data_IF_456674756212
#
_entry.id   IF_456674756212
#
_cell.length_a   1.000
_cell.length_b   1.000
_cell.length_c   1.000
_cell.angle_alpha   90.00
_cell.angle_beta   90.00
_cell.angle_gamma   90.00
#
_symmetry.space_group_name_H-M   'P 1'
#
loop_
_entity.id
_entity.type
_entity.pdbx_description
1 polymer ?
#
# COMPACT_ATOMS: atom_id res chain seq x y z
N UNK A 1 -69.30 -4.26 31.66
CA UNK A 1 -70.07 -3.40 30.70
C UNK A 1 -69.53 -2.25 30.71
N UNK A 2 -70.01 -1.32 31.76
CA UNK A 2 -69.08 0.21 31.09
C UNK A 2 -67.32 0.16 30.88
N UNK A 3 -66.58 -0.75 31.81
CA UNK A 3 -64.90 -0.64 31.78
C UNK A 3 -64.97 -1.34 30.18
N UNK A 4 -65.51 -2.99 30.24
CA UNK A 4 -65.06 -3.07 28.65
C UNK A 4 -65.31 -1.86 27.40
N UNK A 5 -66.26 -1.63 27.40
CA UNK A 5 -66.66 -0.44 26.54
C UNK A 5 -65.92 0.98 26.27
N UNK A 6 -65.00 1.15 27.21
CA UNK A 6 -63.89 2.32 27.64
C UNK A 6 -62.85 1.69 27.07
N UNK A 7 -62.37 0.38 27.47
CA UNK A 7 -61.18 -0.05 26.68
C UNK A 7 -61.03 -0.72 25.56
N UNK A 8 -62.45 -0.75 24.82
CA UNK A 8 -62.48 -1.20 23.50
C UNK A 8 -62.37 -0.08 22.62
N UNK A 9 -63.14 1.27 23.19
CA UNK A 9 -63.00 2.64 22.67
C UNK A 9 -61.84 3.07 22.80
N UNK A 10 -60.76 2.81 23.85
CA UNK A 10 -59.27 3.33 23.70
C UNK A 10 -58.72 2.58 22.62
N UNK A 11 -58.64 1.50 23.04
CA UNK A 11 -57.68 0.35 22.00
C UNK A 11 -58.34 0.62 20.39
N UNK A 12 -59.52 1.14 19.83
CA UNK A 12 -59.79 1.48 18.97
C UNK A 12 -59.40 2.77 18.49
N UNK A 13 -59.17 3.96 19.14
CA UNK A 13 -58.78 5.26 18.77
C UNK A 13 -57.01 5.09 19.26
N UNK A 14 -57.04 4.24 19.63
CA UNK A 14 -55.22 4.07 19.63
C UNK A 14 -54.81 3.46 18.34
N UNK A 15 -55.73 2.25 17.58
CA UNK A 15 -55.54 1.91 16.40
C UNK A 15 -55.66 2.60 14.88
N UNK A 16 -56.23 3.54 15.51
CA UNK A 16 -56.53 4.88 14.09
C UNK A 16 -56.30 6.19 14.11
N UNK A 17 -55.18 5.78 15.08
CA UNK A 17 -53.76 7.46 15.30
C UNK A 17 -52.29 6.43 15.01
N UNK A 18 -52.16 5.02 14.36
CA UNK A 18 -51.12 4.71 13.84
C UNK A 18 -51.35 4.47 12.77
N UNK A 19 -51.43 6.06 11.85
CA UNK A 19 -51.20 6.09 10.22
C UNK A 19 -49.89 5.07 9.77
N UNK A 20 -50.32 4.59 8.67
CA UNK A 20 -49.34 4.02 8.04
C UNK A 20 -48.73 5.06 6.95
N UNK A 21 -47.14 5.53 7.81
CA UNK A 21 -46.53 6.28 6.58
C UNK A 21 -45.80 5.24 5.77
N UNK A 22 -46.17 5.36 4.76
CA UNK A 22 -45.55 4.65 3.27
C UNK A 22 -44.29 5.93 3.25
N UNK A 23 -43.47 5.43 3.38
CA UNK A 23 -42.22 5.83 2.78
C UNK A 23 -41.53 5.33 1.80
N UNK A 24 -41.07 5.00 0.87
CA UNK A 24 -40.64 4.53 -0.26
C UNK A 24 -39.21 4.99 -0.30
N UNK A 25 -37.92 3.85 -0.49
CA UNK A 25 -37.20 4.34 -0.62
C UNK A 25 -36.66 5.08 -2.32
N UNK A 26 -36.80 6.02 -2.50
CA UNK A 26 -35.69 6.67 -3.66
C UNK A 26 -34.60 6.93 -3.92
N UNK A 27 -33.88 5.85 -4.93
CA UNK A 27 -32.38 5.86 -5.10
C UNK A 27 -31.99 6.78 -5.82
N UNK A 28 -30.96 7.90 -6.18
CA UNK A 28 -30.25 8.38 -7.05
C UNK A 28 -29.35 7.94 -7.37
N UNK A 29 -28.86 7.43 -8.96
CA UNK A 29 -27.93 6.66 -8.89
C UNK A 29 -26.64 7.23 -9.75
N UNK A 30 -25.64 6.73 -10.00
CA UNK A 30 -24.68 7.65 -10.86
C UNK A 30 -23.28 7.34 -11.03
N UNK A 31 -22.87 8.11 -12.09
CA UNK A 31 -21.45 8.30 -11.97
C UNK A 31 -20.52 10.26 -11.49
N UNK A 32 -19.92 9.96 -10.70
CA UNK A 32 -19.43 11.40 -10.38
C UNK A 32 -17.82 11.42 -11.41
N UNK A 33 -17.84 12.09 -12.45
CA UNK A 33 -16.49 12.48 -12.83
C UNK A 33 -16.05 13.87 -13.02
N UNK A 34 -14.34 14.59 -13.61
CA UNK A 34 -14.46 15.54 -13.41
C UNK A 34 -14.20 15.86 -15.30
N UNK A 35 -13.98 16.78 -15.36
CA UNK A 35 -14.19 16.77 -17.08
C UNK A 35 -13.25 16.28 -18.44
N UNK A 36 -12.69 15.48 -18.07
CA UNK A 36 -11.74 14.71 -18.19
C UNK A 36 -11.80 13.79 -18.03
N UNK A 37 -12.83 12.51 -17.73
CA UNK A 37 -13.53 11.91 -17.46
C UNK A 37 -12.83 11.11 -16.29
N UNK A 38 -12.01 11.90 -15.32
CA UNK A 38 -11.37 11.26 -14.16
C UNK A 38 -12.39 10.77 -12.85
N UNK A 39 -12.48 9.54 -12.56
CA UNK A 39 -13.82 9.49 -11.67
C UNK A 39 -13.23 9.81 -10.29
N UNK A 40 -14.41 10.50 -9.68
CA UNK A 40 -13.70 11.04 -7.96
C UNK A 40 -14.27 9.99 -7.18
N UNK A 41 -12.96 9.39 -6.93
CA UNK A 41 -13.31 8.54 -5.79
C UNK A 41 -13.25 8.54 -4.27
N UNK A 42 -14.24 8.30 -3.27
CA UNK A 42 -13.97 8.20 -1.96
C UNK A 42 -14.44 9.61 -1.07
N UNK A 43 -15.61 10.41 -2.19
CA UNK A 43 -16.13 11.64 -1.91
C UNK A 43 -17.40 11.37 -1.93
N UNK A 44 -17.85 12.32 -0.44
CA UNK A 44 -19.43 12.55 -0.34
C UNK A 44 -20.25 13.16 -1.16
N UNK A 45 -21.39 12.48 -1.91
CA UNK A 45 -22.13 13.16 -2.56
C UNK A 45 -23.54 13.12 -1.45
N UNK A 46 -23.67 14.66 -1.05
CA UNK A 46 -24.92 15.13 -0.16
C UNK A 46 -26.02 15.95 -0.96
N UNK A 47 -26.74 15.59 0.17
CA UNK A 47 -28.19 16.21 -0.21
C UNK A 47 -28.32 17.69 0.68
N UNK A 48 -28.26 18.64 0.29
CA UNK A 48 -28.36 20.16 0.13
C UNK A 48 -29.46 20.90 -0.37
N UNK A 49 -29.73 22.10 0.46
CA UNK A 49 -31.23 22.43 0.13
C UNK A 49 -30.94 24.47 -0.42
N UNK A 50 -31.77 24.61 -0.76
CA UNK A 50 -32.25 26.06 -1.45
C UNK A 50 -33.15 26.67 0.14
N UNK A 51 -32.47 28.03 0.89
CA UNK A 51 -32.95 28.25 1.72
C UNK A 51 -34.71 28.19 2.03
N UNK A 52 -35.48 28.39 0.57
CA UNK A 52 -36.99 28.08 0.96
C UNK A 52 -37.44 26.78 0.50
N UNK A 53 -36.76 26.07 0.17
CA UNK A 53 -37.29 24.79 0.12
C UNK A 53 -37.58 23.93 1.24
N UNK A 54 -38.78 23.74 1.41
CA UNK A 54 -39.09 23.08 2.91
C UNK A 54 -39.22 21.43 2.57
N UNK A 55 -39.76 21.09 1.62
CA UNK A 55 -40.02 19.86 1.19
C UNK A 55 -38.30 18.91 1.41
N UNK A 56 -37.01 20.25 0.62
CA UNK A 56 -35.84 19.09 0.77
C UNK A 56 -35.51 19.03 2.25
N UNK A 57 -36.08 20.13 3.74
CA UNK A 57 -35.21 20.18 4.50
C UNK A 57 -35.04 18.38 5.29
N UNK A 58 -36.26 17.92 4.96
CA UNK A 58 -36.36 16.56 5.50
C UNK A 58 -34.75 15.67 5.11
N UNK A 59 -34.50 15.53 4.04
CA UNK A 59 -33.23 15.21 3.37
C UNK A 59 -31.62 16.01 3.37
N UNK A 60 -31.27 17.05 4.41
CA UNK A 60 -30.72 17.72 3.84
C UNK A 60 -29.79 16.95 4.96
N UNK A 61 -28.48 17.04 4.28
CA UNK A 61 -27.63 15.96 5.25
C UNK A 61 -27.37 15.16 5.03
N UNK A 62 -28.03 13.88 4.49
CA UNK A 62 -27.99 12.81 3.67
C UNK A 62 -26.81 13.03 2.80
N UNK A 63 -26.70 11.67 3.06
CA UNK A 63 -24.84 11.52 2.14
C UNK A 63 -24.22 10.03 1.23
N UNK A 64 -23.94 9.57 0.64
CA UNK A 64 -23.57 8.77 -0.13
C UNK A 64 -22.04 8.46 -0.36
N UNK A 65 -21.15 8.03 -0.22
CA UNK A 65 -19.68 8.15 -0.74
C UNK A 65 -19.81 7.80 -1.70
N UNK A 66 -18.75 7.85 -3.22
CA UNK A 66 -18.56 7.49 -4.90
C UNK A 66 -17.73 6.47 -4.11
N UNK A 67 -17.37 4.95 -5.08
CA UNK A 67 -16.71 4.33 -4.89
C UNK A 67 -15.43 4.26 -5.96
N UNK A 68 -14.35 3.76 -6.09
CA UNK A 68 -13.23 3.37 -6.81
C UNK A 68 -13.52 4.01 -8.17
N UNK A 69 -14.52 3.93 -9.22
CA UNK A 69 -15.01 4.11 -10.44
C UNK A 69 -16.04 5.26 -10.12
N UNK A 70 -16.04 6.15 -8.88
CA UNK A 70 -16.84 7.22 -9.38
C UNK A 70 -18.48 7.10 -8.58
N UNK A 71 -18.58 5.75 -8.91
CA UNK A 71 -20.07 5.45 -8.82
C UNK A 71 -20.86 5.33 -7.53
N UNK A 72 -21.82 6.05 -7.20
CA UNK A 72 -23.07 6.29 -6.08
C UNK A 72 -24.04 6.03 -6.41
N UNK A 73 -24.56 5.62 -5.18
CA UNK A 73 -25.90 4.91 -4.57
C UNK A 73 -26.53 6.41 -3.34
N UNK A 74 -27.29 6.98 -3.64
CA UNK A 74 -27.86 7.46 -2.35
C UNK A 74 -29.47 7.59 -1.85
N UNK A 75 -29.79 7.04 -1.10
CA UNK A 75 -31.03 6.50 -0.56
C UNK A 75 -32.02 7.58 -0.04
N UNK A 76 -32.63 7.48 -0.49
CA UNK A 76 -33.33 8.59 0.70
C UNK A 76 -34.87 7.98 0.51
N UNK A 77 -35.75 8.18 1.87
CA UNK A 77 -36.76 8.09 1.78
C UNK A 77 -37.96 9.06 2.05
N UNK A 78 -38.87 8.62 0.58
CA UNK A 78 -39.91 9.80 0.08
C UNK A 78 -41.17 9.34 -0.41
N UNK A 79 -42.18 9.94 0.01
CA UNK A 79 -44.07 9.59 -0.37
C UNK A 79 -44.29 10.42 -1.91
N UNK A 80 -45.84 9.95 -2.15
CA UNK A 80 -46.26 10.93 -3.07
C UNK A 80 -46.22 12.81 -2.82
N UNK A 81 -45.95 13.03 -1.55
CA UNK A 81 -46.07 14.71 -1.15
C UNK A 81 -44.97 15.31 -1.75
N UNK A 82 -43.58 14.24 -1.92
CA UNK A 82 -42.66 15.35 -2.25
C UNK A 82 -42.02 15.06 -3.68
N UNK A 83 -43.49 14.55 -4.49
CA UNK A 83 -42.57 14.04 -6.11
C UNK A 83 -43.20 16.03 -6.49
N UNK A 84 -41.81 16.11 -7.05
CA UNK A 84 -41.35 17.90 -7.90
C UNK A 84 -40.61 18.45 -6.72
N UNK A 85 -40.38 17.71 -5.70
CA UNK A 85 -39.36 18.36 -4.91
C UNK A 85 -38.13 18.63 -5.62
N UNK A 86 -37.28 19.90 -5.34
CA UNK A 86 -35.96 20.38 -5.72
C UNK A 86 -34.90 20.11 -4.55
N UNK A 87 -34.11 19.22 -4.91
CA UNK A 87 -32.72 19.04 -3.91
C UNK A 87 -31.73 19.59 -4.79
N UNK A 88 -30.42 19.62 -3.90
CA UNK A 88 -29.43 20.48 -4.55
C UNK A 88 -28.39 18.90 -4.17
N UNK A 89 -27.66 18.07 -4.75
CA UNK A 89 -26.49 17.35 -4.55
C UNK A 89 -25.17 18.04 -4.77
N UNK A 90 -24.57 18.21 -3.65
CA UNK A 90 -23.67 18.78 -2.92
C UNK A 90 -22.38 17.97 -3.27
N UNK A 91 -21.43 17.80 -3.69
CA UNK A 91 -19.95 17.12 -3.84
C UNK A 91 -18.68 17.98 -3.89
N UNK A 92 -17.61 18.09 -3.15
CA UNK A 92 -16.25 18.94 -3.31
C UNK A 92 -17.13 20.19 -3.52
N UNK A 93 -17.83 20.71 -3.24
CA UNK A 93 -18.33 22.16 -3.17
C UNK A 93 -18.86 22.71 -4.59
N UNK A 94 -19.46 22.12 -5.05
CA UNK A 94 -20.32 22.26 -6.68
C UNK A 94 -21.57 21.52 -6.19
N UNK A 95 -22.51 22.37 -7.16
CA UNK A 95 -24.05 21.66 -6.64
C UNK A 95 -24.93 21.79 -7.32
N UNK A 96 -25.70 20.30 -7.93
CA UNK A 96 -25.93 20.35 -9.10
C UNK A 96 -27.74 19.77 -8.53
N UNK A 97 -28.79 20.46 -9.61
CA UNK A 97 -29.89 20.36 -9.04
C UNK A 97 -30.73 19.04 -9.13
N UNK A 98 -31.46 18.15 -8.80
CA UNK A 98 -32.14 16.64 -8.66
C UNK A 98 -33.62 17.31 -8.59
N UNK A 99 -34.64 17.03 -9.42
CA UNK A 99 -35.81 16.89 -8.99
C UNK A 99 -36.53 15.31 -8.89
N UNK A 100 -36.92 15.34 -7.34
CA UNK A 100 -37.82 14.05 -7.57
C UNK A 100 -39.37 14.01 -8.47
N UNK A 101 -38.72 12.86 -9.27
CA UNK A 101 -39.90 12.47 -10.27
C UNK A 101 -39.91 11.05 -9.61
N UNK A 102 -41.45 10.46 -9.18
CA UNK A 102 -41.80 9.29 -9.31
C UNK A 102 -42.17 8.76 -10.45
N UNK A 103 -42.38 9.34 -11.21
CA UNK A 103 -43.18 9.07 -12.36
C UNK A 103 -41.94 8.37 -13.36
N UNK A 104 -40.88 8.96 -13.54
CA UNK A 104 -39.54 9.17 -14.08
C UNK A 104 -38.82 7.84 -13.73
N UNK A 105 -38.66 7.78 -12.61
CA UNK A 105 -37.98 6.62 -11.79
C UNK A 105 -38.41 5.50 -12.46
N UNK A 106 -37.75 4.83 -12.18
CA UNK A 106 -38.08 2.89 -12.30
C UNK A 106 -38.25 2.48 -10.65
N UNK A 107 -39.36 1.41 -11.33
CA UNK A 107 -39.84 1.48 -10.10
C UNK A 107 -39.36 -0.22 -9.90
N UNK A 108 -38.83 -0.41 -8.80
CA UNK A 108 -38.09 -1.99 -8.51
C UNK A 108 -39.16 -2.80 -7.37
N UNK A 109 -38.41 -3.62 -7.19
CA UNK A 109 -38.38 -4.04 -6.08
C UNK A 109 -37.90 -3.69 -4.28
N UNK A 110 -37.03 -2.80 -5.15
CA UNK A 110 -36.46 -2.29 -3.66
C UNK A 110 -36.50 -0.85 -3.44
N UNK A 111 -37.30 -0.29 -4.17
CA UNK A 111 -37.90 1.22 -4.28
C UNK A 111 -37.79 1.66 -5.67
N UNK A 112 -37.94 3.46 -6.08
CA UNK A 112 -37.45 3.92 -7.12
C UNK A 112 -36.10 4.06 -6.96
N UNK A 113 -36.09 4.41 -8.57
CA UNK A 113 -34.29 4.20 -8.84
C UNK A 113 -34.38 4.93 -9.82
N UNK A 114 -33.34 6.12 -10.03
CA UNK A 114 -33.21 7.06 -11.09
C UNK A 114 -31.75 6.88 -11.22
N UNK A 115 -31.27 7.17 -12.33
CA UNK A 115 -29.79 7.67 -12.95
C UNK A 115 -29.70 9.35 -13.33
N UNK A 116 -28.25 9.73 -12.68
CA UNK A 116 -28.06 10.91 -12.83
C UNK A 116 -26.33 11.15 -13.01
N UNK A 117 -26.04 11.30 -13.57
CA UNK A 117 -24.30 11.20 -13.93
C UNK A 117 -23.57 12.83 -13.57
N UNK A 118 -22.68 13.05 -12.90
CA UNK A 118 -22.45 14.25 -12.08
C UNK A 118 -20.57 14.44 -12.72
N UNK A 119 -20.56 15.73 -13.31
CA UNK A 119 -19.56 15.96 -13.84
C UNK A 119 -19.05 17.57 -13.38
N UNK A 120 -18.06 17.26 -12.80
CA UNK A 120 -17.34 18.51 -12.01
C UNK A 120 -16.68 19.33 -12.84
N UNK A 121 -17.16 20.87 -12.45
CA UNK A 121 -15.99 21.74 -13.71
C UNK A 121 -14.71 22.15 -13.37
N UNK A 122 -14.65 21.52 -11.73
CA UNK A 122 -13.16 21.97 -11.23
C UNK A 122 -12.54 20.73 -11.93
N UNK A 123 -10.63 21.36 -12.17
CA UNK A 123 -9.87 20.20 -12.46
C UNK A 123 -9.76 19.32 -11.75
N UNK A 124 -9.13 17.74 -12.10
CA UNK A 124 -9.14 16.54 -11.11
C UNK A 124 -7.73 16.86 -10.50
N UNK A 125 -7.52 16.46 -9.48
CA UNK A 125 -6.30 16.54 -8.66
C UNK A 125 -5.15 15.67 -9.35
N UNK A 126 -3.86 16.41 -9.59
CA UNK A 126 -2.73 15.55 -10.23
C UNK A 126 -2.65 14.19 -9.79
N UNK A 127 -2.69 13.24 -10.10
CA UNK A 127 -2.75 11.66 -10.44
C UNK A 127 -1.70 11.04 -9.35
N UNK A 128 -1.82 10.32 -8.37
CA UNK A 128 -0.98 9.83 -7.86
C UNK A 128 0.58 9.14 -8.59
N UNK A 129 1.03 9.64 -9.01
CA UNK A 129 2.04 9.05 -10.17
C UNK A 129 3.80 9.04 -9.14
N UNK A 130 3.62 9.70 -7.48
CA UNK A 130 4.48 9.75 -7.03
C UNK A 130 4.74 8.57 -5.66
N UNK A 131 3.99 8.40 -5.05
CA UNK A 131 3.82 7.63 -3.83
C UNK A 131 4.09 6.42 -3.88
N UNK A 132 4.03 5.32 -4.50
CA UNK A 132 4.11 4.28 -4.41
C UNK A 132 5.71 4.10 -5.45
N UNK A 133 6.12 4.73 -6.01
CA UNK A 133 7.20 3.73 -6.89
C UNK A 133 8.23 5.31 -6.60
N UNK A 134 8.06 6.62 -5.74
CA UNK A 134 8.60 7.14 -5.33
C UNK A 134 9.53 5.92 -3.88
N UNK A 135 8.59 5.86 -3.44
CA UNK A 135 9.07 5.09 -2.16
C UNK A 135 10.06 3.58 -2.33
N UNK A 136 9.57 3.17 -3.40
CA UNK A 136 10.26 1.82 -3.59
C UNK A 136 11.94 1.99 -3.81
N UNK A 137 11.55 2.87 -5.08
CA UNK A 137 12.82 3.60 -5.86
C UNK A 137 13.93 3.98 -5.18
N UNK A 138 13.60 5.05 -4.35
CA UNK A 138 14.47 5.34 -2.79
C UNK A 138 15.15 3.67 -2.02
N UNK A 139 14.07 2.89 -1.64
CA UNK A 139 14.47 1.77 -1.26
C UNK A 139 15.47 0.75 -1.24
N UNK A 140 15.50 0.95 -2.73
CA UNK A 140 16.46 -0.29 -3.61
C UNK A 140 17.63 0.82 -3.81
N UNK A 141 17.18 1.83 -4.48
CA UNK A 141 18.84 2.64 -4.46
C UNK A 141 19.44 2.48 -3.39
N UNK A 142 19.46 3.20 -1.81
CA UNK A 142 20.53 2.80 -1.11
C UNK A 142 20.62 1.37 -1.06
N UNK A 143 19.72 0.60 -1.06
CA UNK A 143 20.25 -1.06 -1.23
C UNK A 143 21.21 -1.17 -1.66
N UNK A 144 21.01 -0.73 -3.17
CA UNK A 144 21.82 -0.74 -4.31
C UNK A 144 23.23 -0.39 -3.79
N UNK A 145 23.16 0.67 -3.29
CA UNK A 145 24.51 1.69 -3.12
C UNK A 145 25.15 1.34 -2.18
N UNK A 146 23.95 0.47 -0.70
CA UNK A 146 25.43 -0.04 0.57
C UNK A 146 25.86 -1.48 -0.27
N UNK A 147 25.24 -2.42 -1.04
CA UNK A 147 25.91 -3.29 -1.55
C UNK A 147 27.14 -2.31 -1.87
N UNK A 148 27.29 -1.85 -3.34
CA UNK A 148 28.06 -1.25 -3.91
C UNK A 148 29.21 -1.13 -2.91
N UNK A 149 29.11 -0.23 -1.76
CA UNK A 149 30.19 0.22 -0.99
C UNK A 149 30.73 -0.98 -0.25
N UNK A 150 29.80 -1.53 0.00
CA UNK A 150 30.41 -3.22 0.76
C UNK A 150 31.58 -3.75 -0.43
N UNK A 151 31.26 -3.64 -1.55
CA UNK A 151 31.92 -4.52 -2.92
C UNK A 151 33.14 -3.98 -3.01
N UNK A 152 32.94 -2.50 -3.20
CA UNK A 152 34.26 -1.66 -3.81
C UNK A 152 35.16 -1.73 -2.30
N UNK A 153 35.00 -1.65 -0.81
CA UNK A 153 35.59 -1.76 -0.15
C UNK A 153 36.41 -3.14 0.12
N UNK A 154 35.55 -4.61 -0.07
CA UNK A 154 36.12 -5.91 -0.25
C UNK A 154 36.91 -5.63 -1.18
N UNK A 155 37.29 -4.79 -2.05
CA UNK A 155 38.24 -4.66 -3.30
C UNK A 155 39.19 -3.86 -3.04
N UNK A 156 39.28 -2.89 -2.20
CA UNK A 156 39.59 -2.05 -1.88
C UNK A 156 40.76 -2.81 -0.74
N UNK A 157 40.90 -3.50 0.28
CA UNK A 157 41.61 -4.07 1.40
C UNK A 157 42.59 -4.94 0.48
N UNK A 158 43.69 -4.23 0.16
CA UNK A 158 44.66 -5.10 -0.41
C UNK A 158 45.39 -6.23 0.08
N UNK A 159 44.66 -7.15 0.60
CA UNK A 159 44.65 -8.22 1.68
C UNK A 159 43.92 -10.12 0.86
N UNK A 160 42.39 -9.26 0.47
CA UNK A 160 41.58 -10.61 0.13
C UNK A 160 41.14 -10.93 -1.54
N UNK A 161 42.31 -10.58 -2.35
CA UNK A 161 42.38 -11.12 -3.91
C UNK A 161 43.20 -12.31 -3.64
N UNK A 162 43.76 -12.68 -2.93
CA UNK A 162 44.51 -13.79 -2.59
C UNK A 162 43.98 -14.92 -1.84
N UNK A 163 42.33 -14.85 -1.19
CA UNK A 163 41.86 -15.63 -0.89
C UNK A 163 40.53 -16.13 -1.88
N UNK A 164 40.26 -15.32 -2.82
CA UNK A 164 39.15 -16.19 -3.41
C UNK A 164 40.00 -16.50 -4.87
N UNK A 165 41.45 -16.84 -4.95
CA UNK A 165 42.04 -17.77 -6.10
C UNK A 165 42.68 -19.08 -5.67
N UNK A 166 42.13 -19.29 -4.73
CA UNK A 166 43.05 -20.70 -4.24
C UNK A 166 44.32 -20.95 -3.95
N UNK A 167 45.10 -19.41 -3.92
CA UNK A 167 46.60 -19.45 -4.09
C UNK A 167 47.30 -19.35 -2.87
N UNK A 168 47.31 -21.13 -2.52
CA UNK A 168 48.23 -21.36 -1.20
C UNK A 168 49.58 -20.85 -1.59
N UNK A 169 49.70 -19.63 -0.66
CA UNK A 169 51.04 -18.72 -0.89
C UNK A 169 51.61 -20.01 0.26
N UNK A 170 52.83 -20.40 -0.56
CA UNK A 170 54.32 -21.02 -0.50
C UNK A 170 54.89 -20.40 0.65
N UNK A 171 54.72 -20.37 1.95
CA UNK A 171 56.14 -19.64 2.43
C UNK A 171 57.11 -19.77 1.73
N UNK A 172 58.08 -18.48 1.60
CA UNK A 172 59.27 -18.91 1.03
C UNK A 172 60.08 -18.91 2.09
N UNK A 173 61.52 -20.02 2.63
CA UNK A 173 62.41 -19.56 3.83
C UNK A 173 63.65 -19.85 3.41
N UNK A 174 64.69 -19.36 3.73
CA UNK A 174 65.85 -18.84 3.84
C UNK A 174 66.94 -20.28 4.16
N UNK A 175 67.61 -20.93 3.55
CA UNK A 175 68.64 -22.24 3.82
C UNK A 175 69.71 -21.65 5.26
N UNK A 176 69.77 -22.49 6.25
CA UNK A 176 70.37 -22.17 7.11
C UNK A 176 72.19 -22.15 6.98
N UNK A 177 72.34 -23.18 5.51
CA UNK A 177 73.29 -23.61 5.51
C UNK A 177 74.18 -22.33 4.11
N UNK A 178 73.26 -21.99 3.50
CA UNK A 178 73.91 -21.37 2.52
C UNK A 178 73.21 -20.15 1.76
N UNK A 179 71.93 -20.03 2.46
CA UNK A 179 71.52 -18.60 2.49
C UNK A 179 70.21 -18.83 1.00
N UNK A 180 70.45 -19.75 0.71
CA UNK A 180 69.58 -20.05 -0.25
C UNK A 180 68.15 -19.91 -0.21
N UNK A 181 67.26 -18.89 -1.13
CA UNK A 181 65.83 -18.63 -0.87
C UNK A 181 65.52 -19.72 -1.54
N UNK A 182 64.08 -20.51 -0.56
CA UNK A 182 63.64 -21.38 -1.57
C UNK A 182 62.40 -21.66 -0.91
N UNK A 183 60.72 -21.91 -1.91
CA UNK A 183 60.25 -21.94 -0.60
C UNK A 183 59.81 -23.29 0.46
N UNK A 184 59.38 -23.17 1.48
CA UNK A 184 59.61 -24.11 2.86
C UNK A 184 59.20 -25.53 2.55
N UNK A 185 58.31 -26.23 1.57
CA UNK A 185 57.97 -27.57 1.23
C UNK A 185 59.57 -28.32 0.45
N UNK A 186 60.76 -27.47 -0.11
CA UNK A 186 61.67 -27.93 -0.68
C UNK A 186 62.63 -27.83 0.42
N UNK A 187 62.53 -27.56 1.41
CA UNK A 187 63.98 -27.21 2.52
C UNK A 187 64.77 -28.47 2.78
N UNK A 188 63.98 -29.45 3.30
CA UNK A 188 64.27 -31.34 3.43
C UNK A 188 64.87 -31.65 2.25
N UNK A 189 64.43 -31.54 0.88
CA UNK A 189 65.33 -32.19 -0.01
C UNK A 189 66.43 -31.30 -0.69
N UNK A 190 66.41 -29.65 0.05
CA UNK A 190 67.72 -28.91 -0.47
C UNK A 190 68.26 -29.37 0.55
N UNK A 191 68.37 -29.49 1.70
CA UNK A 191 69.16 -29.74 2.91
C UNK A 191 69.74 -31.30 2.48
N UNK A 192 69.19 -32.03 1.92
CA UNK A 192 69.93 -33.78 1.50
C UNK A 192 71.02 -33.40 0.32
N UNK A 193 70.08 -33.06 -0.54
CA UNK A 193 70.99 -32.93 -1.87
C UNK A 193 72.28 -32.22 -1.85
N UNK A 194 72.35 -31.12 -1.59
CA UNK A 194 73.09 -29.56 -2.01
C UNK A 194 74.01 -29.63 -0.44
N UNK A 195 73.61 -30.16 0.68
CA UNK A 195 74.32 -30.24 1.61
C UNK A 195 74.81 -31.32 2.55
N UNK A 196 74.19 -32.50 1.64
CA UNK A 196 74.74 -34.14 1.66
C UNK A 196 74.48 -34.72 3.76
N UNK A 197 73.14 -33.64 4.01
CA UNK A 197 72.72 -33.85 5.66
C UNK A 197 71.89 -35.10 5.53
N UNK A 198 72.10 -35.91 6.44
CA UNK A 198 71.02 -37.31 6.78
C UNK A 198 69.87 -36.54 6.85
N UNK A 199 69.06 -37.53 6.21
CA UNK A 199 67.29 -37.44 6.14
C UNK A 199 67.05 -37.27 7.09
N UNK A 200 67.09 -38.00 8.05
CA UNK A 200 66.46 -37.45 9.54
C UNK A 200 67.20 -36.52 10.54
N UNK A 201 68.48 -36.09 10.26
CA UNK A 201 68.61 -35.02 10.84
C UNK A 201 68.69 -33.58 9.56
N UNK A 202 68.45 -33.72 8.58
CA UNK A 202 67.80 -32.42 7.97
C UNK A 202 66.15 -32.43 8.21
N UNK A 203 65.27 -33.41 8.25
CA UNK A 203 63.89 -33.20 9.13
C UNK A 203 64.13 -32.90 10.25
N UNK A 204 64.84 -32.92 11.33
CA UNK A 204 64.76 -32.63 12.55
C UNK A 204 64.96 -31.00 12.79
N UNK A 205 65.73 -30.57 12.02
CA UNK A 205 66.17 -29.35 11.30
C UNK A 205 65.24 -28.38 10.96
N UNK A 206 64.66 -29.19 9.87
CA UNK A 206 63.48 -27.84 9.46
C UNK A 206 62.51 -28.31 10.55
N UNK A 207 62.21 -29.49 11.18
CA UNK A 207 60.72 -29.48 12.53
C UNK A 207 61.09 -28.39 13.76
N UNK A 208 62.65 -28.21 14.00
CA UNK A 208 63.03 -26.84 14.91
C UNK A 208 61.86 -25.56 14.32
N UNK A 209 62.86 -25.38 13.29
CA UNK A 209 62.55 -23.69 12.72
C UNK A 209 61.38 -23.93 12.44
N UNK A 210 60.54 -25.09 11.72
CA UNK A 210 58.87 -24.81 11.84
C UNK A 210 58.66 -24.60 13.29
N UNK A 211 58.48 -25.24 14.59
CA UNK A 211 58.20 -25.17 15.57
C UNK A 211 58.56 -23.64 16.23
N UNK A 212 60.06 -23.15 16.22
CA UNK A 212 59.69 -21.59 16.37
C UNK A 212 59.23 -20.91 15.64
N UNK A 213 59.01 -21.15 14.77
CA UNK A 213 58.33 -19.84 13.23
C UNK A 213 56.80 -19.99 13.99
N UNK A 214 56.23 -20.80 15.11
CA UNK A 214 54.67 -21.10 15.50
C UNK A 214 54.81 -20.26 16.79
N UNK A 215 55.40 -19.83 17.04
CA UNK A 215 55.63 -19.45 18.87
C UNK A 215 55.67 -17.54 18.56
N UNK A 216 56.17 -17.27 17.24
CA UNK A 216 56.24 -15.64 17.13
C UNK A 216 54.84 -15.52 16.80
#
# INVERSE_FOLDING_TARGET
MRLLIRTVLVATTLLCMSGLVFAEPYTISGSVAYQNDTPVQYEEVEVDCATYEYDCHAFEGQSAPTDLSGAYALTIEVDESYDGAELLLTIRGESFGHVINLSAADQTSEGYVIEQDIILVQNSPTGPIFTGLGCSVLVFSVAFILILIRTVRRFSVEGERERFVGRKTNPITDCPVCEGRLPRHLLTRHLIVEHEIDAHEAAEMVGSMLHEQSLD
#
